data_IF_758773420115
#
_entry.id   IF_758773420115
#
_cell.length_a   1.000
_cell.length_b   1.000
_cell.length_c   1.000
_cell.angle_alpha   90.00
_cell.angle_beta   90.00
_cell.angle_gamma   90.00
#
_symmetry.space_group_name_H-M   'P 1'
#
loop_
_entity.id
_entity.type
_entity.pdbx_description
1 polymer ?
#
# COMPACT_ATOMS: atom_id res chain seq x y z
N UNK A 1 -2.81 -56.18 13.61
CA UNK A 1 -2.10 -55.10 14.58
C UNK A 1 -2.59 -53.59 13.46
N UNK A 2 -4.29 -53.66 12.95
CA UNK A 2 -4.53 -52.55 12.07
C UNK A 2 -4.59 -51.16 13.29
N UNK A 3 -4.95 -51.36 14.02
CA UNK A 3 -4.97 -50.22 15.34
C UNK A 3 -4.22 -49.09 15.09
N UNK A 4 -2.37 -49.43 14.50
CA UNK A 4 -1.80 -48.28 14.58
C UNK A 4 -1.70 -47.71 13.21
N UNK A 5 -2.05 -48.41 12.06
CA UNK A 5 -2.50 -47.71 10.96
C UNK A 5 -3.82 -47.01 10.52
N UNK A 6 -4.69 -47.11 11.72
CA UNK A 6 -5.91 -46.42 11.58
C UNK A 6 -5.81 -45.14 12.62
N UNK A 7 -4.85 -45.45 13.44
CA UNK A 7 -4.52 -44.21 14.24
C UNK A 7 -3.51 -43.12 13.30
N UNK A 8 -2.45 -43.77 12.52
CA UNK A 8 -1.94 -43.23 12.07
C UNK A 8 -2.07 -41.91 10.86
N UNK A 9 -3.43 -42.86 10.21
CA UNK A 9 -3.84 -41.68 9.18
C UNK A 9 -5.07 -40.59 10.00
N UNK A 10 -5.94 -40.93 11.09
CA UNK A 10 -6.04 -39.93 11.75
C UNK A 10 -5.23 -38.88 12.54
N UNK A 11 -3.60 -39.34 13.22
CA UNK A 11 -3.08 -38.42 13.29
C UNK A 11 -2.81 -37.56 11.92
N UNK A 12 -2.20 -37.84 10.76
CA UNK A 12 -1.78 -36.97 9.57
C UNK A 12 -3.31 -36.17 9.36
N UNK A 13 -4.66 -36.69 9.23
CA UNK A 13 -5.57 -35.81 8.89
C UNK A 13 -5.56 -34.86 9.58
N UNK A 14 -5.79 -34.80 11.29
CA UNK A 14 -5.43 -33.62 12.62
C UNK A 14 -4.92 -33.21 12.88
N UNK A 15 -3.17 -33.51 12.85
CA UNK A 15 -2.26 -33.11 13.14
C UNK A 15 -1.15 -32.31 12.14
N UNK A 16 -1.84 -30.86 12.28
CA UNK A 16 -0.64 -30.22 11.17
C UNK A 16 0.83 -30.27 11.62
N UNK A 17 1.75 -31.06 10.88
CA UNK A 17 3.32 -30.82 10.98
C UNK A 17 3.55 -29.40 12.07
N UNK A 18 4.35 -29.37 12.81
CA UNK A 18 4.64 -28.69 13.69
C UNK A 18 5.90 -27.65 13.17
N UNK A 19 5.60 -26.43 13.13
CA UNK A 19 6.08 -25.59 12.51
C UNK A 19 7.14 -25.21 13.27
N UNK A 20 8.25 -25.25 13.28
CA UNK A 20 9.64 -24.66 13.99
C UNK A 20 9.46 -23.34 14.02
N UNK A 21 9.30 -23.23 15.24
CA UNK A 21 9.67 -21.42 15.72
C UNK A 21 10.69 -20.69 14.92
N UNK A 22 11.69 -21.01 14.27
CA UNK A 22 12.76 -20.51 13.24
C UNK A 22 11.89 -20.32 12.10
N UNK A 23 10.66 -21.16 11.37
CA UNK A 23 9.99 -21.03 10.02
C UNK A 23 8.96 -19.74 10.67
N UNK A 24 8.54 -19.88 11.75
CA UNK A 24 7.79 -18.26 11.99
C UNK A 24 7.36 -17.48 12.21
N UNK A 25 9.27 -16.99 11.81
CA UNK A 25 9.84 -15.81 12.44
C UNK A 25 9.63 -14.32 13.14
N UNK A 26 8.90 -14.32 14.16
CA UNK A 26 8.16 -13.41 14.91
C UNK A 26 8.09 -11.78 14.60
N UNK A 27 9.65 -11.54 14.63
CA UNK A 27 9.73 -10.31 14.37
C UNK A 27 9.99 -9.63 13.11
N UNK A 28 9.73 -10.50 12.06
CA UNK A 28 9.50 -10.86 10.48
C UNK A 28 8.05 -10.14 10.68
N UNK A 29 7.28 -10.86 10.83
CA UNK A 29 5.64 -10.88 10.88
C UNK A 29 5.34 -9.87 11.75
N UNK A 30 5.96 -9.38 12.65
CA UNK A 30 5.39 -7.72 13.50
C UNK A 30 5.99 -6.88 12.46
N UNK A 31 7.09 -6.81 11.76
CA UNK A 31 7.41 -5.79 11.11
C UNK A 31 6.55 -5.71 9.91
N UNK A 32 6.25 -6.64 9.25
CA UNK A 32 5.04 -6.84 8.25
C UNK A 32 4.09 -6.57 8.65
N UNK A 33 3.56 -6.82 9.72
CA UNK A 33 2.57 -6.16 10.25
C UNK A 33 2.05 -4.79 10.73
N UNK A 34 3.28 -3.60 10.76
CA UNK A 34 3.75 -2.64 11.30
C UNK A 34 3.35 -1.82 9.50
N UNK A 35 4.02 -2.65 8.54
CA UNK A 35 4.22 -2.09 7.43
C UNK A 35 2.86 -1.68 6.80
N UNK A 36 1.53 -2.75 7.28
CA UNK A 36 0.12 -2.70 6.42
C UNK A 36 -0.32 -1.75 7.84
N UNK A 37 -0.39 -1.85 8.80
CA UNK A 37 -0.91 -0.66 9.95
C UNK A 37 -0.41 0.85 8.95
N UNK A 38 0.99 0.67 8.63
CA UNK A 38 1.31 1.82 8.07
C UNK A 38 0.55 2.45 6.72
N UNK A 39 0.33 1.81 5.84
CA UNK A 39 -0.36 1.73 4.54
C UNK A 39 -1.68 1.75 4.78
N UNK A 40 -2.57 1.93 5.92
CA UNK A 40 -3.87 2.06 6.21
C UNK A 40 -3.84 3.32 7.21
N UNK A 41 -2.39 3.81 7.64
CA UNK A 41 -2.34 5.61 7.74
C UNK A 41 -2.11 5.48 9.58
N UNK A 42 -1.50 4.50 10.00
CA UNK A 42 -1.49 4.30 11.34
C UNK A 42 0.20 3.76 11.33
N UNK A 43 0.75 5.27 11.33
CA UNK A 43 2.40 5.67 11.32
C UNK A 43 2.67 5.66 12.77
N UNK A 44 2.29 5.82 13.84
CA UNK A 44 2.72 5.45 14.87
C UNK A 44 1.88 4.53 15.36
N UNK A 45 1.42 3.15 14.49
CA UNK A 45 1.67 2.00 15.26
C UNK A 45 2.49 1.02 15.55
N UNK A 46 3.04 0.40 17.01
CA UNK A 46 3.48 -0.68 17.46
C UNK A 46 3.40 -2.13 16.95
N UNK A 47 3.97 -2.73 16.88
CA UNK A 47 3.77 -4.21 16.82
C UNK A 47 4.99 -5.01 17.84
N UNK A 48 4.61 -5.33 18.92
CA UNK A 48 5.30 -6.28 19.35
C UNK A 48 5.51 -8.30 19.52
N UNK A 49 6.52 -8.59 19.55
CA UNK A 49 6.30 -10.44 19.05
C UNK A 49 6.64 -10.64 20.37
N UNK A 50 6.13 -11.59 21.19
CA UNK A 50 6.56 -12.15 22.09
C UNK A 50 6.20 -14.16 22.37
N UNK A 51 7.51 -14.47 22.80
CA UNK A 51 7.60 -16.32 23.22
C UNK A 51 7.29 -16.72 24.37
N UNK A 52 6.27 -17.66 24.52
CA UNK A 52 6.33 -18.14 25.61
C UNK A 52 6.24 -19.51 25.64
N UNK A 53 7.31 -20.15 26.44
CA UNK A 53 7.44 -21.42 26.50
C UNK A 53 6.14 -22.46 27.13
N UNK A 54 5.53 -23.31 26.50
CA UNK A 54 4.18 -24.28 27.40
C UNK A 54 4.87 -24.69 28.88
N UNK A 55 3.98 -24.12 29.74
CA UNK A 55 4.87 -24.83 31.05
C UNK A 55 4.90 -26.36 31.07
N UNK A 56 4.12 -27.02 30.23
CA UNK A 56 3.94 -28.58 30.53
C UNK A 56 5.32 -29.36 29.27
N UNK A 57 5.46 -28.56 28.16
CA UNK A 57 5.88 -28.96 26.87
C UNK A 57 7.25 -27.99 26.45
N UNK A 58 8.41 -28.05 27.19
CA UNK A 58 9.55 -27.04 26.96
C UNK A 58 9.87 -27.11 25.39
N UNK A 59 9.10 -28.00 24.59
CA UNK A 59 9.51 -28.36 22.85
C UNK A 59 8.12 -27.53 22.15
N UNK A 60 7.37 -26.82 22.89
CA UNK A 60 6.27 -25.95 22.57
C UNK A 60 6.52 -24.48 22.42
N UNK A 61 6.01 -23.80 21.87
CA UNK A 61 6.21 -22.54 22.07
C UNK A 61 4.74 -21.90 21.54
N UNK A 62 4.05 -20.76 22.71
CA UNK A 62 3.46 -19.60 21.47
C UNK A 62 3.57 -18.39 21.54
N UNK A 63 3.11 -17.92 20.34
CA UNK A 63 3.66 -16.44 19.61
C UNK A 63 2.81 -15.62 20.20
N UNK A 64 2.90 -14.49 21.10
CA UNK A 64 2.03 -13.44 20.56
C UNK A 64 2.48 -12.22 20.58
N UNK A 65 1.46 -11.56 19.67
CA UNK A 65 1.39 -10.01 19.24
C UNK A 65 0.52 -8.96 19.93
N UNK A 66 1.23 -8.16 20.00
CA UNK A 66 0.56 -7.12 21.13
C UNK A 66 0.80 -6.31 19.89
N UNK A 67 -0.63 -5.04 19.58
CA UNK A 67 -0.61 -4.04 18.20
C UNK A 67 -1.27 -3.32 19.44
N UNK A 68 -0.84 -2.03 19.44
CA UNK A 68 -1.04 -0.77 19.60
C UNK A 68 -0.99 0.53 18.16
N UNK A 69 -2.34 0.52 18.06
CA UNK A 69 -2.36 1.21 16.82
C UNK A 69 -2.46 2.57 16.98
N UNK A 70 -2.41 3.27 18.07
CA UNK A 70 -2.89 4.50 18.08
C UNK A 70 -4.08 4.79 17.52
N UNK A 71 -4.34 6.53 16.59
CA UNK A 71 -5.14 6.55 15.64
C UNK A 71 -4.57 6.81 14.51
N UNK A 72 -5.20 6.73 13.30
CA UNK A 72 -4.79 6.79 12.22
C UNK A 72 -4.69 8.17 11.38
N UNK A 73 -3.77 8.26 10.57
CA UNK A 73 -3.87 9.63 9.80
C UNK A 73 -4.93 10.21 9.12
N UNK A 74 -5.50 11.38 9.13
CA UNK A 74 -6.09 11.86 7.92
C UNK A 74 -5.28 12.79 7.19
N UNK A 75 -6.14 12.88 5.81
CA UNK A 75 -5.71 13.68 4.78
C UNK A 75 -6.13 15.35 5.17
N UNK A 76 -5.41 16.10 5.50
CA UNK A 76 -5.20 17.66 5.99
C UNK A 76 -5.45 18.41 5.09
N UNK A 77 -4.62 18.82 4.44
CA UNK A 77 -4.49 19.51 2.63
C UNK A 77 -4.24 18.86 1.54
N UNK A 78 -4.44 19.08 0.57
CA UNK A 78 -4.44 18.14 -0.76
C UNK A 78 -4.06 19.38 -1.99
N UNK A 79 -2.72 19.25 -2.05
CA UNK A 79 -2.38 19.81 -3.29
C UNK A 79 -2.60 19.03 -4.79
N UNK A 80 -3.65 19.17 -5.08
CA UNK A 80 -3.61 18.63 -6.60
C UNK A 80 -2.62 18.90 -7.91
N UNK A 81 -2.28 18.10 -8.73
CA UNK A 81 -1.20 18.54 -9.62
C UNK A 81 -1.80 19.49 -10.78
N UNK A 82 -1.39 20.76 -10.26
CA UNK A 82 -1.38 22.11 -10.67
C UNK A 82 -0.44 22.38 -11.57
N UNK A 83 0.39 22.14 -12.35
CA UNK A 83 1.44 22.61 -14.04
C UNK A 83 0.65 23.25 -14.85
N UNK A 84 0.30 24.36 -14.67
CA UNK A 84 -0.61 25.29 -15.58
C UNK A 84 -0.52 24.97 -16.64
N UNK A 85 0.57 24.73 -17.48
CA UNK A 85 1.04 24.68 -18.82
C UNK A 85 0.63 23.08 -19.25
N UNK A 86 0.90 22.33 -18.65
CA UNK A 86 0.27 20.95 -19.05
C UNK A 86 -1.26 20.63 -18.55
N UNK A 87 -1.63 20.97 -17.54
CA UNK A 87 -3.00 20.66 -17.24
C UNK A 87 -3.77 21.38 -18.17
N UNK A 88 -3.79 22.38 -18.68
CA UNK A 88 -4.39 23.28 -19.64
C UNK A 88 -4.08 22.39 -20.87
N UNK A 89 -3.19 21.81 -20.77
CA UNK A 89 -3.08 21.01 -22.71
C UNK A 89 -3.25 19.98 -22.61
N UNK A 90 -3.64 19.23 -21.36
CA UNK A 90 -4.08 17.29 -21.11
C UNK A 90 -5.84 17.65 -20.95
N UNK A 91 -6.21 18.99 -20.48
CA UNK A 91 -7.92 19.22 -19.96
C UNK A 91 -8.18 17.82 -18.51
N UNK A 92 -6.92 17.85 -17.49
CA UNK A 92 -6.64 17.31 -16.55
C UNK A 92 -7.22 17.81 -15.44
N UNK A 93 -8.55 17.96 -14.86
CA UNK A 93 -9.06 18.17 -13.50
C UNK A 93 -8.60 17.69 -12.41
N UNK A 94 -7.65 17.25 -11.60
CA UNK A 94 -7.42 16.53 -11.36
C UNK A 94 -8.12 16.21 -9.78
N UNK A 95 -8.33 17.25 -9.62
CA UNK A 95 -9.47 17.56 -8.26
C UNK A 95 -10.42 16.72 -8.12
N UNK A 96 -10.99 17.13 -9.59
CA UNK A 96 -12.62 16.69 -9.73
C UNK A 96 -12.36 15.00 -10.09
N UNK A 97 -11.31 14.38 -10.93
CA UNK A 97 -11.53 12.62 -10.80
C UNK A 97 -10.82 11.69 -9.91
N UNK A 98 -9.96 12.67 -8.72
CA UNK A 98 -9.40 12.05 -7.68
C UNK A 98 -10.22 11.60 -6.95
N UNK A 99 -9.96 10.12 -6.14
CA UNK A 99 -10.66 9.76 -5.08
C UNK A 99 -10.27 9.73 -3.43
N UNK A 100 -9.34 11.37 -3.96
CA UNK A 100 -8.50 11.53 -2.34
C UNK A 100 -9.06 12.72 -1.94
N UNK A 101 -9.51 13.28 -1.21
CA UNK A 101 -10.65 14.14 0.17
C UNK A 101 -9.96 14.29 1.61
N UNK A 102 -10.38 15.63 1.81
CA UNK A 102 -9.39 15.84 3.03
C UNK A 102 -10.41 15.59 3.95
N UNK A 103 -10.27 15.33 4.95
CA UNK A 103 -10.68 14.27 5.77
C UNK A 103 -10.45 12.90 5.67
N UNK A 104 -10.24 12.26 4.28
CA UNK A 104 -10.19 10.99 4.67
C UNK A 104 -9.06 10.39 5.18
N UNK A 105 -9.53 8.93 5.77
CA UNK A 105 -8.10 8.00 6.43
C UNK A 105 -7.37 7.93 5.09
N UNK A 106 -5.91 8.31 5.57
CA UNK A 106 -4.80 7.91 4.74
C UNK A 106 -4.91 6.08 4.73
N UNK A 107 -4.75 5.96 3.10
CA UNK A 107 -4.80 4.58 2.53
C UNK A 107 -3.66 4.31 1.27
N UNK A 108 -2.64 3.99 1.23
CA UNK A 108 -1.96 3.57 0.26
C UNK A 108 -3.17 3.17 -1.15
N UNK A 109 -3.79 2.41 -1.10
CA UNK A 109 -4.53 1.63 -2.02
C UNK A 109 -4.90 2.73 -2.56
N UNK A 110 -5.87 3.91 -1.88
CA UNK A 110 -6.60 4.58 -2.79
C UNK A 110 -5.27 5.84 -3.64
N UNK A 111 -4.31 5.99 -2.88
CA UNK A 111 -3.07 6.73 -3.79
C UNK A 111 -2.74 5.87 -4.91
N UNK A 112 -2.75 4.56 -4.87
CA UNK A 112 -2.43 3.94 -6.20
C UNK A 112 -3.54 3.88 -7.18
N UNK A 113 -4.71 3.63 -6.65
CA UNK A 113 -6.07 4.30 -7.79
C UNK A 113 -6.40 5.50 -8.36
N UNK A 114 -5.88 6.82 -7.34
CA UNK A 114 -5.67 8.01 -8.18
C UNK A 114 -5.16 7.99 -8.86
N UNK A 115 -3.72 7.47 -8.98
CA UNK A 115 -2.77 7.30 -10.12
C UNK A 115 -3.12 6.70 -10.82
N UNK A 116 -3.36 5.55 -11.35
CA UNK A 116 -4.10 5.07 -12.13
C UNK A 116 -5.21 5.56 -13.07
N UNK A 117 -6.01 6.28 -12.13
CA UNK A 117 -7.23 7.19 -12.66
C UNK A 117 -6.66 8.34 -13.49
N UNK A 118 -5.35 9.10 -13.01
CA UNK A 118 -4.97 10.01 -13.46
C UNK A 118 -3.96 9.08 -14.97
N UNK A 119 -3.59 8.65 -15.13
CA UNK A 119 -2.93 7.86 -16.11
C UNK A 119 -3.79 7.43 -16.96
N UNK A 120 -5.04 6.84 -16.61
CA UNK A 120 -6.07 6.21 -17.66
C UNK A 120 -6.50 7.81 -18.28
N UNK A 121 -6.66 8.35 -17.83
CA UNK A 121 -7.31 9.80 -17.96
C UNK A 121 -6.18 10.57 -19.44
N UNK A 122 -5.29 10.81 -18.99
CA UNK A 122 -4.51 11.26 -19.80
C UNK A 122 -3.95 10.48 -20.92
N UNK A 123 -3.93 9.15 -20.71
CA UNK A 123 -3.87 7.94 -21.67
C UNK A 123 -4.88 8.04 -23.29
N UNK A 124 -6.37 8.21 -22.58
CA UNK A 124 -7.31 8.18 -23.04
C UNK A 124 -7.39 9.74 -24.34
N UNK A 125 -6.57 10.74 -23.52
CA UNK A 125 -6.02 12.18 -24.13
C UNK A 125 -4.90 12.06 -25.12
N UNK A 126 -4.63 11.02 -25.49
CA UNK A 126 -3.07 10.68 -26.70
C UNK A 126 -2.10 10.77 -26.07
N UNK A 127 -1.95 11.08 -24.43
CA UNK A 127 -0.50 10.84 -23.74
C UNK A 127 -0.06 9.68 -23.23
N UNK A 128 0.38 8.98 -24.82
CA UNK A 128 0.78 7.71 -25.08
C UNK A 128 1.54 7.17 -24.18
N UNK A 129 3.07 8.05 -23.98
CA UNK A 129 4.20 7.48 -22.86
C UNK A 129 3.82 7.84 -21.95
N UNK A 130 2.48 7.99 -20.85
CA UNK A 130 2.62 8.58 -19.79
C UNK A 130 2.60 7.08 -18.80
N UNK A 131 3.26 6.94 -18.04
CA UNK A 131 2.86 5.90 -17.01
C UNK A 131 2.44 6.65 -15.67
N UNK A 132 1.95 5.85 -14.72
CA UNK A 132 1.98 6.11 -13.72
C UNK A 132 2.73 6.42 -12.84
N UNK A 133 3.86 6.02 -12.97
CA UNK A 133 4.86 6.18 -11.86
C UNK A 133 5.54 7.66 -12.45
N UNK A 134 4.91 8.24 -13.34
CA UNK A 134 5.48 9.82 -13.55
C UNK A 134 4.93 10.53 -12.40
N UNK A 135 3.75 9.98 -12.05
CA UNK A 135 3.35 11.12 -10.74
C UNK A 135 3.83 10.96 -9.11
N UNK A 136 4.02 11.57 -9.02
CA UNK A 136 4.52 11.62 -6.90
C UNK A 136 4.07 12.32 -6.05
N UNK A 137 3.76 11.57 -5.17
CA UNK A 137 2.75 11.99 -4.02
C UNK A 137 3.64 11.99 -2.63
N UNK A 138 3.92 13.69 -2.06
CA UNK A 138 4.97 13.59 -1.19
C UNK A 138 4.16 14.09 -0.05
N UNK A 139 4.34 13.63 0.50
CA UNK A 139 3.22 13.29 2.11
C UNK A 139 3.85 14.19 3.23
N UNK A 140 3.39 15.17 3.92
CA UNK A 140 4.51 15.58 5.31
C UNK A 140 3.45 15.61 6.02
N UNK A 141 3.85 14.53 7.89
CA UNK A 141 3.10 14.42 8.68
C UNK A 141 3.34 15.44 10.16
N UNK A 142 4.73 16.92 9.50
CA UNK A 142 4.61 17.30 10.87
C UNK A 142 4.23 18.15 11.15
N UNK A 143 2.74 18.79 10.09
CA UNK A 143 2.23 20.20 10.48
C UNK A 143 1.14 20.09 11.24
N UNK A 144 0.46 18.88 11.82
CA UNK A 144 -0.31 19.32 12.72
C UNK A 144 -0.44 17.69 13.10
N UNK A 145 -1.10 17.01 14.78
CA UNK A 145 -1.46 15.73 14.77
C UNK A 145 -2.20 14.65 14.13
N UNK A 146 -1.97 13.69 13.86
CA UNK A 146 -3.03 12.61 12.95
C UNK A 146 -3.43 13.05 11.78
N UNK A 147 -2.60 14.31 11.54
CA UNK A 147 -3.43 15.19 10.07
C UNK A 147 -1.91 14.80 8.73
N UNK A 148 -1.86 14.60 7.58
CA UNK A 148 -1.37 14.56 6.50
C UNK A 148 -1.12 15.94 5.49
N UNK A 149 -0.68 16.54 5.05
CA UNK A 149 -0.22 17.38 4.28
C UNK A 149 0.24 16.46 2.89
N UNK A 150 -0.25 17.00 1.62
CA UNK A 150 -0.42 15.79 0.64
C UNK A 150 -0.28 16.80 -0.31
N UNK A 151 1.27 16.56 -1.46
CA UNK A 151 1.59 17.34 -2.12
C UNK A 151 1.19 15.98 -3.71
N UNK A 152 0.96 16.59 -4.55
CA UNK A 152 0.87 15.62 -5.82
C UNK A 152 1.71 16.68 -6.87
N UNK A 153 2.54 16.36 -7.57
CA UNK A 153 3.38 16.68 -8.38
C UNK A 153 3.91 15.33 -9.48
N UNK A 154 4.65 15.86 -10.72
CA UNK A 154 5.51 14.80 -11.08
C UNK A 154 6.94 14.57 -10.96
N UNK A 155 7.52 13.47 -11.41
CA UNK A 155 8.66 13.32 -10.84
C UNK A 155 9.64 13.77 -11.67
N UNK A 156 10.74 14.02 -10.94
CA UNK A 156 12.04 14.79 -11.37
C UNK A 156 12.46 13.94 -12.62
N UNK A 157 13.13 14.81 -13.42
CA UNK A 157 13.50 14.38 -14.77
C UNK A 157 12.75 13.57 -15.57
N UNK A 158 11.16 13.58 -15.90
CA UNK A 158 10.44 13.04 -17.12
C UNK A 158 11.26 13.42 -18.35
N UNK A 159 11.30 12.16 -19.32
CA UNK A 159 10.90 12.18 -20.74
C UNK A 159 10.16 13.42 -21.02
N UNK A 160 10.61 14.67 -22.29
CA UNK A 160 9.63 15.14 -22.49
C UNK A 160 8.60 14.94 -23.49
N UNK A 161 8.52 13.73 -23.97
CA UNK A 161 7.83 12.64 -24.91
C UNK A 161 6.52 11.71 -23.84
N UNK A 162 6.48 11.83 -22.50
CA UNK A 162 5.79 11.44 -21.05
C UNK A 162 4.04 12.63 -21.74
N UNK A 163 4.88 13.63 -21.32
CA UNK A 163 4.14 14.80 -21.43
C UNK A 163 3.36 15.87 -22.76
N UNK A 164 3.56 15.12 -23.74
CA UNK A 164 3.09 15.38 -25.50
C UNK A 164 2.12 14.00 -25.30
N UNK A 165 0.56 15.22 -25.80
CA UNK A 165 -0.40 13.82 -26.93
C UNK A 165 0.16 13.51 -27.85
N UNK A 166 0.06 12.47 -27.99
CA UNK A 166 0.62 11.61 -29.59
C UNK A 166 -1.16 11.34 -30.29
N UNK A 167 -0.81 11.82 -31.85
CA UNK A 167 -1.97 11.17 -32.58
C UNK A 167 -1.57 10.59 -33.52
N UNK A 168 -2.19 9.28 -33.82
CA UNK A 168 -2.92 8.50 -35.00
C UNK A 168 -2.22 9.15 -36.38
N UNK A 169 -1.07 9.13 -37.22
CA UNK A 169 -0.99 10.16 -38.70
C UNK A 169 -2.10 9.20 -39.83
N UNK A 170 -1.60 9.20 -40.86
CA UNK A 170 -2.03 8.53 -41.88
C UNK A 170 -1.91 7.02 -41.98
N UNK A 171 -2.70 5.76 -41.98
CA UNK A 171 -2.70 4.96 -42.08
C UNK A 171 -2.91 4.35 -43.46
N UNK A 172 -2.32 3.77 -44.51
CA UNK A 172 -2.05 3.15 -45.41
C UNK A 172 -2.23 1.69 -45.34
N UNK A 173 -3.43 1.26 -46.17
CA UNK A 173 -3.31 -0.27 -46.23
C UNK A 173 -2.52 -0.73 -47.82
#
# INVERSE_FOLDING_TARGET
NDSTFLGKKIYKMFASEPILLNNVSPQIRSRLAQNVLREHGYFDAIVRDSIALEPKDSLQARVHYTIDMGLPYQLGSIQYLSDSAFVAKSHLDHAAISTLHKGDQFNLNKILEDREIVSSHLRNNGYYYYTPEALVYRIDTAIAPQSIDMRIGFKDGLEPRSLVPWRIGKVTF
#
